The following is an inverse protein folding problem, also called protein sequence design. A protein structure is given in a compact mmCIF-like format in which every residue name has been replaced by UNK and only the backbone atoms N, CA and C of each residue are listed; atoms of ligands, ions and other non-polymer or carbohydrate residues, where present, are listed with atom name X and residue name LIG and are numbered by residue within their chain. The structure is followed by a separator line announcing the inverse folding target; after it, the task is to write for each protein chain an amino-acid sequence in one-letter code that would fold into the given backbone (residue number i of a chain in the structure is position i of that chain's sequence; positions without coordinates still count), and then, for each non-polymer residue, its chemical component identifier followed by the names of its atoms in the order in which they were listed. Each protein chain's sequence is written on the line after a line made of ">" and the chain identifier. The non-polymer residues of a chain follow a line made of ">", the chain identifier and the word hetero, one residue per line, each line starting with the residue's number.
data_IF_220994535804
#
_entry.id   IF_220994535804
#
_cell.length_a   1.000
_cell.length_b   1.000
_cell.length_c   1.000
_cell.angle_alpha   90.00
_cell.angle_beta   90.00
_cell.angle_gamma   90.00
#
_symmetry.space_group_name_H-M   'P 1'
#
loop_
_entity.id
_entity.type
_entity.pdbx_description
1 polymer ?
#
# COMPACT_ATOMS: atom_id res chain seq x y z
N UNK A 1 23.22 -1.05 -36.38
CA UNK A 1 23.41 -1.98 -35.49
C UNK A 1 23.40 -3.40 -35.53
N UNK A 2 23.69 -3.94 -35.21
CA UNK A 2 23.90 -5.73 -34.94
C UNK A 2 22.64 -6.27 -34.20
N UNK A 3 22.33 -7.49 -33.85
CA UNK A 3 21.48 -7.91 -33.32
C UNK A 3 21.93 -8.57 -32.13
N UNK A 4 23.10 -8.83 -32.36
CA UNK A 4 24.02 -8.69 -30.41
C UNK A 4 24.40 -7.42 -29.65
N UNK A 5 24.38 -6.33 -30.55
CA UNK A 5 24.63 -5.16 -29.92
C UNK A 5 23.21 -4.76 -29.46
N UNK A 6 22.13 -4.87 -30.24
CA UNK A 6 20.74 -4.23 -30.13
C UNK A 6 20.66 -5.22 -28.50
N UNK A 7 20.71 -6.65 -28.70
CA UNK A 7 20.14 -7.99 -27.47
C UNK A 7 21.13 -7.13 -26.32
N UNK A 8 22.61 -6.57 -26.21
CA UNK A 8 23.06 -6.36 -25.04
C UNK A 8 22.62 -5.13 -24.66
N UNK A 9 22.28 -3.99 -25.52
CA UNK A 9 21.78 -2.52 -24.81
C UNK A 9 20.36 -2.97 -24.14
N UNK A 10 19.37 -3.88 -24.53
CA UNK A 10 18.35 -4.20 -24.33
C UNK A 10 18.55 -4.82 -22.56
N UNK A 11 19.59 -5.58 -22.25
CA UNK A 11 19.71 -6.42 -21.32
C UNK A 11 19.73 -5.25 -20.24
N UNK A 12 21.11 -4.41 -20.99
CA UNK A 12 21.51 -3.68 -20.04
C UNK A 12 20.15 -2.63 -19.81
N UNK A 13 19.14 -2.15 -20.37
CA UNK A 13 17.83 -1.53 -19.81
C UNK A 13 17.40 -2.63 -18.65
N UNK A 14 16.96 -3.48 -18.99
CA UNK A 14 16.54 -4.61 -18.26
C UNK A 14 16.93 -4.73 -16.93
N UNK A 15 18.48 -4.65 -16.82
CA UNK A 15 19.12 -4.72 -15.84
C UNK A 15 19.04 -6.60 -15.22
N UNK A 16 19.11 -7.16 -17.01
CA UNK A 16 19.46 -8.21 -17.32
C UNK A 16 21.30 -8.66 -17.42
N UNK A 17 22.09 -9.72 -17.26
CA UNK A 17 23.46 -10.44 -16.97
C UNK A 17 23.49 -11.53 -18.55
N UNK A 18 21.88 -12.08 -18.48
CA UNK A 18 22.77 -13.10 -19.92
C UNK A 18 21.39 -13.23 -20.77
N UNK A 19 21.87 -14.45 -21.50
CA UNK A 19 20.92 -14.35 -22.57
C UNK A 19 19.81 -15.56 -21.96
N UNK A 20 19.70 -16.30 -21.30
CA UNK A 20 18.85 -17.09 -20.61
C UNK A 20 17.91 -16.16 -20.02
N UNK A 21 18.45 -15.49 -19.02
CA UNK A 21 17.19 -14.37 -18.37
C UNK A 21 16.33 -13.72 -19.17
N UNK A 22 17.14 -13.36 -20.24
CA UNK A 22 16.45 -12.52 -21.61
C UNK A 22 15.37 -13.42 -22.29
N UNK A 23 16.06 -14.79 -22.19
CA UNK A 23 14.92 -15.59 -23.18
C UNK A 23 13.72 -16.19 -22.08
N UNK A 24 14.23 -16.44 -20.97
CA UNK A 24 12.93 -16.31 -19.88
C UNK A 24 11.98 -15.18 -19.68
N UNK A 25 12.53 -13.93 -19.61
CA UNK A 25 11.60 -12.69 -19.34
C UNK A 25 10.67 -12.30 -20.55
N UNK A 26 11.40 -12.98 -21.60
CA UNK A 26 10.39 -12.55 -22.76
C UNK A 26 9.49 -13.50 -23.52
N UNK A 27 9.80 -15.16 -22.60
CA UNK A 27 8.96 -16.09 -22.85
C UNK A 27 9.43 -16.82 -24.00
N UNK A 28 10.82 -16.90 -24.78
CA UNK A 28 11.69 -17.57 -25.62
C UNK A 28 12.72 -18.77 -24.80
N UNK A 29 13.10 -19.46 -26.29
CA UNK A 29 14.09 -20.12 -25.80
C UNK A 29 15.64 -19.58 -26.24
N UNK A 30 16.98 -19.57 -25.16
CA UNK A 30 18.37 -18.80 -25.48
C UNK A 30 18.37 -19.48 -27.35
N UNK A 31 17.81 -20.58 -27.88
CA UNK A 31 18.64 -21.37 -29.13
C UNK A 31 17.76 -19.96 -29.81
N UNK A 32 16.28 -19.94 -30.00
CA UNK A 32 15.86 -18.30 -30.38
C UNK A 32 16.81 -17.51 -30.36
N UNK A 33 17.36 -16.88 -29.75
CA UNK A 33 18.07 -15.70 -29.32
C UNK A 33 19.67 -16.45 -30.16
N UNK A 34 20.20 -17.36 -30.12
CA UNK A 34 21.51 -17.60 -30.73
C UNK A 34 21.02 -17.93 -31.93
N UNK A 35 20.29 -18.23 -32.89
CA UNK A 35 19.34 -17.84 -33.91
C UNK A 35 19.69 -16.62 -34.35
N UNK A 36 19.02 -15.77 -33.67
CA UNK A 36 18.44 -14.07 -33.97
C UNK A 36 20.38 -13.73 -34.16
N UNK A 37 20.91 -13.83 -33.14
CA UNK A 37 22.43 -13.35 -33.19
C UNK A 37 23.10 -14.23 -34.63
N UNK A 38 22.86 -15.07 -34.78
CA UNK A 38 23.56 -15.95 -36.30
C UNK A 38 23.31 -15.14 -37.20
N UNK A 39 21.70 -14.84 -37.56
CA UNK A 39 21.00 -14.45 -38.73
C UNK A 39 20.79 -12.92 -38.50
N UNK A 40 22.49 -12.43 -37.51
CA UNK A 40 22.09 -11.25 -37.27
C UNK A 40 20.69 -10.51 -37.52
N UNK A 41 19.47 -10.75 -37.06
CA UNK A 41 17.72 -10.15 -37.20
C UNK A 41 17.33 -11.00 -36.10
N UNK A 42 16.78 -9.78 -34.96
CA UNK A 42 15.96 -10.04 -33.92
C UNK A 42 14.43 -10.15 -35.14
N UNK A 43 13.62 -11.24 -34.65
CA UNK A 43 12.21 -10.84 -35.44
C UNK A 43 11.38 -9.82 -34.98
N UNK A 44 10.61 -8.91 -35.58
CA UNK A 44 9.85 -7.99 -35.33
C UNK A 44 9.10 -8.04 -34.40
N UNK A 45 8.15 -8.85 -34.06
CA UNK A 45 7.29 -9.73 -32.98
C UNK A 45 8.42 -9.83 -31.54
N UNK A 46 9.57 -10.13 -31.43
CA UNK A 46 10.45 -9.92 -29.93
C UNK A 46 10.86 -8.57 -29.79
N UNK A 47 10.97 -7.40 -30.99
CA UNK A 47 11.67 -6.11 -31.00
C UNK A 47 10.34 -5.63 -30.25
N UNK A 48 9.18 -6.24 -30.21
CA UNK A 48 7.73 -5.63 -29.74
C UNK A 48 7.32 -5.90 -28.50
N UNK A 49 7.52 -7.06 -28.54
CA UNK A 49 7.86 -7.55 -26.78
C UNK A 49 8.87 -6.75 -26.00
N UNK A 50 10.09 -6.90 -26.35
CA UNK A 50 11.33 -6.59 -25.85
C UNK A 50 10.95 -4.58 -25.54
N UNK A 51 10.12 -4.29 -26.34
CA UNK A 51 9.84 -2.96 -26.03
C UNK A 51 9.19 -2.29 -25.29
N UNK A 52 8.11 -3.42 -25.19
CA UNK A 52 7.19 -3.46 -24.10
C UNK A 52 7.58 -3.66 -22.59
N UNK A 53 8.14 -4.86 -22.40
CA UNK A 53 9.21 -4.67 -21.41
C UNK A 53 9.98 -3.72 -20.73
N UNK A 54 10.70 -2.90 -21.86
CA UNK A 54 11.28 -1.60 -21.67
C UNK A 54 10.36 -0.65 -20.94
N UNK A 55 9.14 -0.80 -21.71
CA UNK A 55 8.11 0.44 -21.23
C UNK A 55 7.97 0.12 -19.38
N UNK A 56 7.92 -1.53 -19.25
CA UNK A 56 7.73 -1.50 -17.65
C UNK A 56 8.02 -1.75 -16.91
N UNK A 57 9.95 -1.71 -17.55
CA UNK A 57 10.91 -1.27 -16.95
C UNK A 57 11.61 -0.29 -16.45
N UNK A 58 11.51 0.27 -17.72
CA UNK A 58 11.95 2.27 -17.40
C UNK A 58 10.20 2.42 -16.37
N UNK A 59 9.45 1.70 -15.43
CA UNK A 59 9.32 2.97 -14.65
C UNK A 59 10.20 3.70 -13.73
N UNK A 60 9.56 4.95 -13.49
CA UNK A 60 10.16 6.31 -13.16
C UNK A 60 11.51 6.19 -12.01
N UNK A 61 12.48 6.72 -12.10
CA UNK A 61 13.44 6.61 -11.11
C UNK A 61 12.79 6.05 -9.54
N UNK A 62 12.79 5.25 -9.36
CA UNK A 62 12.32 4.32 -8.18
C UNK A 62 12.06 5.82 -6.87
N UNK A 63 10.74 6.30 -6.99
CA UNK A 63 10.33 7.20 -6.19
C UNK A 63 9.76 6.81 -5.64
N UNK A 64 11.13 6.72 -4.41
CA UNK A 64 11.17 6.81 -2.79
C UNK A 64 9.73 7.46 -1.85
N UNK A 65 9.10 6.85 -1.37
CA UNK A 65 7.73 7.72 -0.19
C UNK A 65 8.66 7.19 1.18
N UNK A 66 8.49 7.76 1.82
CA UNK A 66 8.93 7.69 3.52
C UNK A 66 7.67 7.62 4.01
N UNK A 67 7.33 6.55 4.82
CA UNK A 67 6.26 6.83 5.45
C UNK A 67 6.35 6.22 7.24
N UNK A 68 5.77 6.54 7.33
CA UNK A 68 5.87 6.73 9.36
C UNK A 68 5.35 5.33 9.97
N UNK A 69 5.79 4.55 10.60
CA UNK A 69 5.47 3.63 11.50
C UNK A 69 5.44 3.67 12.86
N UNK A 70 4.17 3.04 13.38
CA UNK A 70 3.87 3.32 14.78
C UNK A 70 3.25 1.82 15.50
N UNK A 71 4.38 1.52 16.19
CA UNK A 71 4.29 0.16 16.94
C UNK A 71 3.54 0.11 18.37
N UNK A 72 3.73 1.20 19.23
CA UNK A 72 2.73 1.40 20.07
C UNK A 72 2.08 2.63 20.44
N UNK A 73 1.01 2.71 19.50
CA UNK A 73 0.30 3.74 19.52
C UNK A 73 -1.07 3.49 20.61
N UNK A 74 -0.38 3.07 22.04
CA UNK A 74 -1.63 2.66 22.83
C UNK A 74 -1.97 4.28 22.90
N UNK A 75 -3.62 3.97 23.42
CA UNK A 75 -4.70 4.92 23.41
C UNK A 75 -4.84 6.46 24.12
N UNK A 76 -3.72 6.86 24.29
CA UNK A 76 -3.82 7.69 25.26
C UNK A 76 -2.60 9.01 24.97
N UNK A 77 -2.05 9.20 23.95
CA UNK A 77 -0.74 10.24 24.04
C UNK A 77 -0.50 9.97 22.78
N UNK A 78 -0.39 9.42 21.69
CA UNK A 78 0.39 9.36 20.08
C UNK A 78 0.23 9.59 19.01
N UNK A 79 -0.94 9.31 18.76
CA UNK A 79 -1.56 9.33 17.23
C UNK A 79 -2.66 10.31 16.98
N UNK A 80 -2.72 11.50 16.58
CA UNK A 80 -3.87 12.09 16.40
C UNK A 80 -3.85 13.15 17.60
N UNK A 81 -2.94 13.43 18.70
CA UNK A 81 -2.64 14.57 19.54
C UNK A 81 -1.48 15.65 18.86
N UNK A 82 -2.02 16.60 18.70
CA UNK A 82 -0.92 17.72 18.01
C UNK A 82 0.33 18.01 18.78
N UNK A 83 0.50 17.42 19.74
CA UNK A 83 1.64 17.30 20.79
C UNK A 83 2.34 16.15 21.07
N UNK A 84 2.02 14.96 20.25
CA UNK A 84 2.85 13.69 20.96
C UNK A 84 4.24 13.48 21.01
N UNK A 85 5.17 12.86 21.96
CA UNK A 85 6.34 12.41 22.15
C UNK A 85 6.97 11.21 21.44
N UNK A 86 5.72 10.76 20.60
CA UNK A 86 5.66 9.65 20.16
C UNK A 86 6.55 9.63 18.52
N UNK A 87 8.25 9.70 18.60
CA UNK A 87 8.64 9.15 17.92
C UNK A 87 8.64 8.01 16.62
N UNK A 88 7.72 8.53 15.64
CA UNK A 88 7.75 7.14 14.93
C UNK A 88 9.42 6.92 13.94
N UNK A 89 9.29 5.54 13.81
CA UNK A 89 10.21 4.76 12.93
C UNK A 89 9.78 5.32 11.46
N UNK A 90 10.63 5.68 10.32
CA UNK A 90 10.56 6.07 9.42
C UNK A 90 11.04 4.61 8.56
N UNK A 91 10.57 4.44 7.92
CA UNK A 91 10.66 3.76 6.66
C UNK A 91 10.00 4.00 4.92
N UNK A 92 11.23 3.39 4.02
CA UNK A 92 11.35 4.30 2.71
C UNK A 92 10.24 2.88 2.23
N UNK A 93 9.68 2.89 0.87
CA UNK A 93 9.03 2.39 0.16
C UNK A 93 9.26 2.48 -1.04
N UNK A 94 9.14 1.95 -1.89
CA UNK A 94 9.03 2.11 -3.80
C UNK A 94 7.66 2.43 -3.62
N UNK A 95 7.16 3.46 -4.48
CA UNK A 95 5.95 3.43 -4.88
C UNK A 95 5.32 2.48 -5.61
N UNK A 96 5.74 2.03 -6.54
CA UNK A 96 5.70 0.81 -7.47
C UNK A 96 5.20 -0.17 -6.35
N UNK A 97 6.05 -0.76 -5.98
CA UNK A 97 5.69 -1.63 -4.76
C UNK A 97 4.56 -1.74 -3.77
N UNK A 98 4.16 -0.27 -3.26
CA UNK A 98 2.72 0.10 -3.17
C UNK A 98 1.61 -0.06 -4.20
N UNK A 99 1.73 0.40 -5.04
CA UNK A 99 0.66 0.15 -6.64
C UNK A 99 0.18 -1.18 -6.07
N UNK A 100 1.81 -1.68 -6.34
CA UNK A 100 1.26 -3.28 -6.94
C UNK A 100 0.73 -4.29 -6.12
N UNK A 101 1.38 -4.42 -4.51
CA UNK A 101 1.27 -4.66 -3.31
C UNK A 101 -0.40 -4.75 -2.29
N UNK A 102 -0.64 -3.11 -2.60
CA UNK A 102 -1.33 -2.69 -1.93
C UNK A 102 -2.56 -1.95 -2.55
N UNK A 103 -2.10 -1.60 -3.74
CA UNK A 103 -3.15 -0.74 -4.60
C UNK A 103 -3.68 0.32 -4.28
N UNK A 104 -2.50 1.10 -3.33
CA UNK A 104 -2.26 2.72 -3.02
C UNK A 104 -1.48 3.66 -4.29
N UNK A 105 -2.32 4.15 -4.48
CA UNK A 105 -2.17 5.56 -6.00
C UNK A 105 -1.77 6.95 -4.98
N UNK A 106 -2.18 7.10 -3.99
CA UNK A 106 -1.94 8.30 -3.04
C UNK A 106 -0.75 8.07 -1.97
N UNK A 107 0.11 9.21 -2.16
CA UNK A 107 1.56 8.41 -1.01
C UNK A 107 1.50 9.75 -0.18
N UNK A 108 0.92 10.72 -0.17
CA UNK A 108 0.65 11.80 0.74
C UNK A 108 0.10 11.10 2.18
N UNK A 109 0.72 11.26 3.27
CA UNK A 109 -0.21 11.15 4.45
C UNK A 109 -0.14 9.50 5.11
N UNK A 110 0.67 9.20 4.22
CA UNK A 110 0.39 7.73 4.50
C UNK A 110 1.16 7.50 6.47
N UNK A 111 1.00 6.75 6.89
CA UNK A 111 1.52 5.99 7.98
C UNK A 111 0.99 4.23 8.54
N UNK A 112 1.87 3.76 8.97
CA UNK A 112 1.37 2.16 9.18
C UNK A 112 2.05 2.10 10.64
N UNK A 113 0.20 1.38 11.19
CA UNK A 113 0.40 1.70 12.80
C UNK A 113 -0.04 -0.08 12.50
N UNK A 114 0.42 -0.56 14.05
CA UNK A 114 0.58 -1.68 14.22
C UNK A 114 -1.07 -1.85 15.16
N UNK A 115 -1.45 -2.87 14.83
CA UNK A 115 -3.41 -3.30 15.72
C UNK A 115 -2.96 -4.33 16.78
N UNK A 116 -3.55 -3.50 17.99
CA UNK A 116 -3.81 -3.74 19.09
C UNK A 116 -5.18 -4.28 19.35
N UNK A 117 -5.25 -5.60 19.99
CA UNK A 117 -7.16 -6.28 19.76
C UNK A 117 -7.02 -6.87 19.11
N UNK A 118 -8.70 -6.99 18.83
CA UNK A 118 -9.31 -8.51 18.04
C UNK A 118 -10.82 -8.40 17.68
N UNK A 119 -10.96 -6.77 18.06
CA UNK A 119 -12.20 -6.42 17.47
C UNK A 119 -12.93 -6.15 16.07
N UNK A 120 -11.71 -6.23 15.15
CA UNK A 120 -11.67 -6.32 13.60
C UNK A 120 -11.32 -7.48 13.20
N UNK A 121 -11.44 -8.44 14.22
CA UNK A 121 -11.46 -10.10 13.71
C UNK A 121 -12.92 -10.03 12.55
N UNK A 122 -13.16 -11.11 12.07
CA UNK A 122 -11.57 -11.95 10.83
C UNK A 122 -11.07 -11.02 10.14
N UNK A 123 -11.39 -9.19 9.86
CA UNK A 123 -10.67 -8.51 9.17
C UNK A 123 -9.54 -8.37 9.36
N UNK A 124 -9.16 -7.84 10.49
CA UNK A 124 -7.98 -7.55 11.00
C UNK A 124 -7.82 -8.17 12.47
N UNK A 125 -6.45 -8.69 12.35
CA UNK A 125 -6.23 -9.47 13.95
C UNK A 125 -5.21 -8.47 15.00
N UNK A 126 -4.88 -9.01 15.98
CA UNK A 126 -4.18 -8.62 17.17
C UNK A 126 -2.66 -8.40 16.66
N UNK A 127 -1.91 -7.48 16.70
CA UNK A 127 -0.55 -7.49 15.49
C UNK A 127 -0.40 -7.21 14.46
N UNK A 128 -0.98 -7.30 13.82
CA UNK A 128 -1.42 -6.83 12.24
C UNK A 128 -1.07 -5.65 12.35
N UNK A 129 -0.23 -5.39 11.37
CA UNK A 129 -0.33 -3.72 10.40
C UNK A 129 -0.97 -3.46 9.68
N UNK A 130 -1.32 -1.90 9.87
CA UNK A 130 -2.51 -1.26 8.54
C UNK A 130 -1.61 0.01 7.84
N UNK A 131 -1.88 0.15 6.65
CA UNK A 131 -1.51 0.96 6.29
C UNK A 131 -3.02 2.22 5.88
N UNK A 132 -2.51 3.14 6.31
CA UNK A 132 -3.34 4.46 6.79
C UNK A 132 -3.32 5.90 5.89
N UNK A 133 -4.31 6.35 5.45
CA UNK A 133 -4.41 7.53 4.84
C UNK A 133 -4.66 8.68 6.00
N UNK A 134 -4.19 9.29 6.54
CA UNK A 134 -4.19 10.71 7.45
C UNK A 134 -5.48 11.54 6.77
N UNK A 135 -6.58 11.14 6.75
CA UNK A 135 -7.84 11.92 6.40
C UNK A 135 -9.08 11.93 7.30
N UNK A 136 -9.83 12.67 7.53
CA UNK A 136 -11.29 13.14 8.20
C UNK A 136 -12.56 12.66 7.29
N UNK A 137 -12.08 12.43 5.63
CA UNK A 137 -13.30 12.16 4.73
C UNK A 137 -13.63 10.93 4.61
N UNK A 138 -13.61 9.86 5.39
CA UNK A 138 -14.18 9.05 5.57
C UNK A 138 -15.64 8.94 4.93
N UNK A 139 -15.22 8.05 4.18
CA UNK A 139 -17.23 7.41 3.56
C UNK A 139 -17.89 6.42 4.64
N UNK A 140 -18.71 6.27 4.60
CA UNK A 140 -20.09 5.00 5.31
C UNK A 140 -19.28 3.66 4.66
N UNK A 141 -18.90 2.62 5.54
CA UNK A 141 -18.42 1.61 4.92
C UNK A 141 -16.68 1.55 5.23
N UNK A 142 -16.26 2.77 5.10
CA UNK A 142 -14.85 2.57 5.23
C UNK A 142 -14.45 2.65 6.64
N UNK A 143 -13.24 1.42 6.64
CA UNK A 143 -12.45 1.09 8.33
C UNK A 143 -11.77 2.06 7.96
N UNK A 144 -11.82 2.90 9.61
CA UNK A 144 -11.09 4.40 10.24
C UNK A 144 -10.73 3.61 11.43
N UNK A 145 -9.72 4.87 11.71
CA UNK A 145 -8.99 5.37 12.97
C UNK A 145 -9.73 6.09 13.41
N UNK A 146 -10.04 6.31 14.20
CA UNK A 146 -11.16 7.11 15.14
C UNK A 146 -10.24 7.36 16.60
N UNK A 147 -10.64 8.68 16.69
CA UNK A 147 -10.29 9.31 18.05
C UNK A 147 -11.37 9.16 19.26
N UNK A 148 -11.39 8.52 20.14
CA UNK A 148 -12.66 8.94 21.34
C UNK A 148 -11.87 9.38 22.42
N UNK A 149 -12.81 10.79 22.95
CA UNK A 149 -11.73 11.10 24.41
C UNK A 149 -10.45 10.32 24.39
N UNK A 150 -9.84 10.72 23.60
CA UNK A 150 -8.14 10.93 23.60
C UNK A 150 -7.45 9.14 22.99
N UNK A 151 -8.71 8.26 23.00
CA UNK A 151 -8.57 6.68 22.70
C UNK A 151 -8.99 6.56 21.31
N UNK A 152 -7.79 5.71 19.97
CA UNK A 152 -8.12 5.63 19.40
C UNK A 152 -8.51 3.91 18.92
N UNK A 153 -9.29 3.64 18.19
CA UNK A 153 -10.59 2.76 17.75
C UNK A 153 -10.17 2.62 16.28
N UNK A 154 -9.89 1.10 16.21
CA UNK A 154 -10.21 0.78 14.27
C UNK A 154 -11.56 0.19 14.49
N UNK A 155 -12.46 0.71 14.08
CA UNK A 155 -13.98 0.21 13.11
C UNK A 155 -14.02 0.57 12.10
N UNK A 156 -15.39 -0.50 11.68
CA UNK A 156 -16.18 0.46 10.43
C UNK A 156 -16.39 1.59 10.78
N UNK A 157 -16.76 2.51 9.62
CA UNK A 157 -17.59 3.72 10.33
C UNK A 157 -19.07 3.54 9.18
N UNK A 158 -20.15 3.35 10.04
CA UNK A 158 -21.48 3.61 9.17
C UNK A 158 -22.11 5.00 9.46
N UNK A 159 -22.31 5.82 8.32
CA UNK A 159 -22.97 6.93 8.51
C UNK A 159 -24.36 7.33 8.02
N UNK A 160 -25.60 7.42 9.28
CA UNK A 160 -27.16 7.63 9.13
C UNK A 160 -26.97 8.19 7.79
N UNK A 161 -27.90 8.30 6.83
CA UNK A 161 -28.47 9.33 6.04
C UNK A 161 -29.69 10.27 6.92
N UNK A 162 -29.26 11.52 6.30
CA UNK A 162 -29.93 12.81 6.54
C UNK A 162 -29.75 12.80 8.19
N UNK A 163 -29.14 12.28 9.03
CA UNK A 163 -28.67 12.10 10.19
C UNK A 163 -27.31 12.55 10.70
N UNK A 164 -27.32 13.92 11.51
CA UNK A 164 -25.74 14.35 11.83
C UNK A 164 -25.05 12.87 12.69
N UNK A 165 -25.59 11.63 13.18
CA UNK A 165 -25.06 10.55 14.01
C UNK A 165 -24.54 9.80 12.84
N UNK A 166 -23.42 8.89 13.36
CA UNK A 166 -22.80 8.08 12.94
C UNK A 166 -22.34 7.01 14.17
N UNK A 167 -21.97 5.47 13.45
CA UNK A 167 -21.85 4.16 13.95
C UNK A 167 -20.36 3.72 13.36
N UNK A 168 -19.82 3.59 14.66
CA UNK A 168 -18.91 2.91 14.37
C UNK A 168 -18.65 1.30 14.91
N UNK A 169 -19.03 0.42 14.31
CA UNK A 169 -18.91 -1.00 14.08
C UNK A 169 -17.71 -1.91 14.09
N UNK A 170 -18.02 -2.88 14.93
CA UNK A 170 -16.66 -4.04 14.73
C UNK A 170 -17.17 -5.19 13.89
N UNK A 171 -16.06 -5.74 13.08
CA UNK A 171 -16.07 -6.43 12.51
C UNK A 171 -16.30 -8.14 13.88
N UNK A 172 -15.61 -7.70 14.71
CA UNK A 172 -16.12 -9.08 15.48
C UNK A 172 -17.40 -8.29 16.25
N UNK A 173 -18.38 -9.48 16.64
CA UNK A 173 -20.01 -9.56 16.57
C UNK A 173 -19.88 -9.95 18.60
N UNK A 174 -18.74 -9.67 19.33
CA UNK A 174 -18.49 -10.06 20.07
C UNK A 174 -18.78 -8.55 21.19
N UNK A 175 -17.57 -7.65 19.83
CA UNK A 175 -17.93 -6.32 20.15
C UNK A 175 -19.11 -5.45 19.60
N UNK A 176 -19.72 -4.33 20.93
CA UNK A 176 -20.57 -3.73 20.61
C UNK A 176 -20.22 -2.88 19.43
N UNK A 177 -21.39 -2.13 18.58
CA UNK A 177 -20.73 -0.79 18.06
C UNK A 177 -20.90 0.02 19.44
N UNK A 178 -20.35 1.22 18.57
CA UNK A 178 -20.19 2.71 19.06
C UNK A 178 -21.48 3.88 18.46
N UNK A 179 -21.89 4.44 19.35
CA UNK A 179 -22.82 5.29 18.45
C UNK A 179 -22.45 6.54 19.22
N UNK A 180 -22.23 7.70 17.60
CA UNK A 180 -21.85 8.87 18.44
C UNK A 180 -23.29 9.43 17.88
N UNK A 181 -23.64 10.09 19.00
CA UNK A 181 -25.53 9.91 18.44
C UNK A 181 -26.18 11.45 19.59
N UNK A 182 -25.06 11.91 19.92
CA UNK A 182 -25.28 13.08 20.68
C UNK A 182 -24.18 14.39 20.14
N UNK A 183 -24.25 15.90 20.53
CA UNK A 183 -23.28 16.84 20.57
C UNK A 183 -22.82 16.92 20.86
N UNK A 184 -22.61 16.18 22.38
CA UNK A 184 -21.34 15.87 23.68
C UNK A 184 -20.11 15.06 22.73
N UNK A 185 -20.80 13.39 22.27
CA UNK A 185 -20.04 12.77 22.01
C UNK A 185 -19.22 12.78 20.66
N UNK A 186 -20.13 13.81 19.64
CA UNK A 186 -19.19 14.19 18.43
C UNK A 186 -18.46 15.67 18.41
N UNK A 187 -18.33 16.32 19.55
CA UNK A 187 -17.30 17.12 20.02
C UNK A 187 -16.06 16.26 20.34
N UNK A 188 -16.11 14.94 21.10
CA UNK A 188 -15.00 14.06 21.94
C UNK A 188 -14.59 13.26 20.56
N UNK A 189 -15.27 13.64 19.23
CA UNK A 189 -15.09 12.67 18.39
C UNK A 189 -14.23 13.40 17.00
N UNK A 190 -13.44 11.99 16.58
CA UNK A 190 -12.59 12.81 15.46
C UNK A 190 -12.27 11.56 14.99
N UNK A 191 -12.12 11.47 13.30
CA UNK A 191 -11.60 10.29 12.44
C UNK A 191 -10.11 11.14 12.36
N UNK A 192 -9.44 10.40 12.56
CA UNK A 192 -7.81 10.52 12.51
C UNK A 192 -7.30 9.97 10.44
N UNK A 193 -7.66 8.76 10.62
CA UNK A 193 -7.34 8.50 9.52
C UNK A 193 -8.24 7.35 8.78
N UNK A 194 -8.19 6.93 7.68
CA UNK A 194 -8.72 5.72 6.75
C UNK A 194 -7.67 4.68 6.26
N UNK A 195 -8.23 3.42 6.75
CA UNK A 195 -7.44 2.41 6.15
C UNK A 195 -7.45 1.72 4.77
N UNK A 196 -6.64 1.69 4.53
CA UNK A 196 -6.40 0.91 3.06
C UNK A 196 -5.77 0.20 2.40
N UNK A 197 -5.11 -0.40 3.46
CA UNK A 197 -4.85 -2.15 3.47
C UNK A 197 -4.50 -2.48 4.89
N UNK A 198 -3.95 -3.75 5.02
CA UNK A 198 -2.99 -4.69 5.86
C UNK A 198 -2.12 -5.13 5.92
N UNK A 199 -1.19 -5.47 6.22
CA UNK A 199 0.35 -5.98 6.44
C UNK A 199 0.33 -7.17 6.73
N UNK A 200 -0.33 -8.34 7.08
CA UNK A 200 0.21 -9.90 7.32
C UNK A 200 1.21 -10.37 7.81
N UNK A 201 1.82 -10.05 8.77
CA UNK A 201 2.87 -10.80 9.57
C UNK A 201 2.86 -12.45 9.47
N UNK A 202 3.45 -13.06 8.98
CA UNK A 202 3.42 -14.73 8.45
C UNK A 202 3.07 -15.22 9.88
#
# INVERSE_FOLDING_TARGET
>A
MTARMYLNEKKEILGINSDEELALKIGTSKDNINKWVQRDKVPDKWQLIIGQLEKSDNSLPSEMVTINLYEDVNASAGYGAYNSDVVPTKLQFDKNFLIQFFNITKFDNLDIIRVMGDSMLPLICDGEYIIVERSDLARSGDTVIANIDGELYVKRLKKIPYEKWLILESENQDYPSIKIDSLEKLEHFRIIGIVKSKIKLY
#
